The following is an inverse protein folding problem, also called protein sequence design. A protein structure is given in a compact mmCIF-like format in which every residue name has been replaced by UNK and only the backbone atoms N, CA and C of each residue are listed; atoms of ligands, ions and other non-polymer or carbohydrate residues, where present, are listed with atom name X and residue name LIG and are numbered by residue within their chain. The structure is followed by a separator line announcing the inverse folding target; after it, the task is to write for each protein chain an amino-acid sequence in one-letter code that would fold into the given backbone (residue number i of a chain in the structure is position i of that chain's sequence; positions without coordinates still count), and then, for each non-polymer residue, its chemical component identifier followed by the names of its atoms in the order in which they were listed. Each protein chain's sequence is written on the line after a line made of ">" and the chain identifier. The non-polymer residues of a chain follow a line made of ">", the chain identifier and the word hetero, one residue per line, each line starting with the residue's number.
data_IF_844435604958
#
_entry.id   IF_844435604958
#
_cell.length_a   1.000
_cell.length_b   1.000
_cell.length_c   1.000
_cell.angle_alpha   90.00
_cell.angle_beta   90.00
_cell.angle_gamma   90.00
#
_symmetry.space_group_name_H-M   'P 1'
#
loop_
_entity.id
_entity.type
_entity.pdbx_description
1 polymer ?
#
# COMPACT_ATOMS: atom_id res chain seq x y z
N UNK A 1 26.80 16.14 -8.97
CA UNK A 1 26.37 16.40 -7.20
C UNK A 1 25.20 16.05 -6.76
N UNK A 2 24.89 14.58 -6.98
CA UNK A 2 23.15 14.14 -6.59
C UNK A 2 23.50 14.43 -5.07
N UNK A 3 22.54 15.71 -4.22
CA UNK A 3 22.02 15.81 -3.31
C UNK A 3 20.80 14.62 -2.67
N UNK A 4 21.56 13.46 -2.21
CA UNK A 4 20.61 12.95 -1.05
C UNK A 4 19.86 13.91 -0.58
N UNK A 5 18.35 14.41 -0.54
CA UNK A 5 17.79 14.75 0.10
C UNK A 5 17.19 13.93 1.18
N UNK A 6 17.95 14.02 1.83
CA UNK A 6 18.10 13.62 3.71
C UNK A 6 17.19 14.68 4.25
N UNK A 7 15.79 14.36 4.03
CA UNK A 7 14.26 15.74 4.98
C UNK A 7 15.20 15.10 6.15
N UNK A 8 16.12 16.31 6.92
CA UNK A 8 16.12 16.70 8.15
C UNK A 8 14.77 16.54 8.70
N UNK A 9 14.26 15.72 8.92
CA UNK A 9 12.67 15.71 9.52
C UNK A 9 12.26 16.68 10.97
N UNK A 10 13.01 16.89 11.65
CA UNK A 10 13.94 17.54 12.95
C UNK A 10 14.44 18.75 13.06
N UNK A 11 14.12 19.49 12.19
CA UNK A 11 14.67 20.87 11.89
C UNK A 11 13.76 21.38 10.69
N UNK A 12 12.56 22.32 11.08
CA UNK A 12 11.69 23.11 10.26
C UNK A 12 10.74 23.19 10.56
N UNK A 13 9.57 23.81 9.70
CA UNK A 13 8.10 23.93 10.48
C UNK A 13 7.37 22.48 10.13
N UNK A 14 7.09 21.46 11.06
CA UNK A 14 7.12 20.04 10.86
C UNK A 14 5.42 19.85 10.01
N UNK A 15 4.52 21.39 10.57
CA UNK A 15 3.04 20.92 9.22
C UNK A 15 3.37 20.79 7.73
N UNK A 16 4.33 21.78 7.58
CA UNK A 16 4.95 21.74 5.67
C UNK A 16 5.50 20.16 5.31
N UNK A 17 6.41 19.79 6.34
CA UNK A 17 7.41 18.30 5.90
C UNK A 17 5.75 17.02 5.89
N UNK A 18 4.93 17.69 7.28
CA UNK A 18 4.08 16.10 7.30
C UNK A 18 2.87 16.24 6.40
N UNK A 19 2.79 17.39 5.72
CA UNK A 19 1.72 17.36 4.77
C UNK A 19 2.02 17.21 3.18
N UNK A 20 3.98 17.64 2.90
CA UNK A 20 4.28 17.04 2.10
C UNK A 20 4.54 15.73 1.53
N UNK A 21 4.56 14.96 3.21
CA UNK A 21 4.90 13.53 3.29
C UNK A 21 3.99 12.84 3.23
N UNK A 22 2.66 13.05 3.75
CA UNK A 22 1.65 12.94 4.21
C UNK A 22 0.85 12.35 2.75
N UNK A 23 0.79 13.75 2.32
CA UNK A 23 0.05 13.59 0.40
C UNK A 23 0.19 12.79 0.17
N UNK A 24 1.66 12.77 -0.81
CA UNK A 24 2.03 11.19 -2.06
C UNK A 24 2.04 10.09 -0.91
N UNK A 25 1.70 10.03 0.35
CA UNK A 25 1.87 8.87 1.11
C UNK A 25 -0.16 8.51 0.68
N UNK A 26 -0.90 8.80 1.11
CA UNK A 26 -2.63 9.44 0.95
C UNK A 26 -2.48 8.82 -0.33
N UNK A 27 -1.95 9.62 -1.62
CA UNK A 27 -2.41 9.42 -3.14
C UNK A 27 -1.92 7.80 -3.32
N UNK A 28 -0.46 7.56 -2.60
CA UNK A 28 -0.29 5.96 -2.60
C UNK A 28 -1.14 5.12 -2.45
N UNK A 29 -1.89 5.29 -0.94
CA UNK A 29 -3.09 4.65 -0.57
C UNK A 29 -4.16 4.08 -1.52
N UNK A 30 -4.44 5.26 -1.40
CA UNK A 30 -6.13 4.98 -3.10
C UNK A 30 -5.18 4.70 -4.24
N UNK A 31 -4.78 5.21 -5.09
CA UNK A 31 -3.84 4.51 -5.87
C UNK A 31 -3.76 2.78 -5.72
N UNK A 32 -3.31 2.53 -4.46
CA UNK A 32 -3.19 1.24 -4.14
C UNK A 32 -4.16 0.35 -4.35
N UNK A 33 -5.16 1.37 -3.67
CA UNK A 33 -6.52 0.70 -3.45
C UNK A 33 -7.71 0.54 -4.52
N UNK A 34 -7.22 1.41 -5.68
CA UNK A 34 -7.91 2.07 -6.39
C UNK A 34 -7.53 0.40 -7.80
N UNK A 35 -6.03 0.27 -7.34
CA UNK A 35 -5.61 -0.48 -8.46
C UNK A 35 -6.33 -2.65 -8.27
N UNK A 36 -6.15 -2.67 -6.63
CA UNK A 36 -6.94 -3.97 -5.98
C UNK A 36 -8.39 -4.19 -7.11
N UNK A 37 -9.06 -3.20 -7.01
CA UNK A 37 -10.57 -3.36 -7.39
C UNK A 37 -10.19 -3.13 -8.63
N UNK A 38 -9.80 -2.53 -9.24
CA UNK A 38 -9.60 -2.57 -10.84
C UNK A 38 -9.40 -4.37 -11.15
N UNK A 39 -8.38 -4.65 -10.36
CA UNK A 39 -7.93 -5.76 -10.78
C UNK A 39 -8.87 -7.02 -10.66
N UNK A 40 -9.87 -6.76 -9.39
CA UNK A 40 -10.59 -7.50 -9.42
C UNK A 40 -12.16 -7.56 -9.86
N UNK A 41 -11.89 -6.32 -10.43
CA UNK A 41 -13.03 -5.97 -12.05
C UNK A 41 -12.73 -6.52 -13.04
N UNK A 42 -11.67 -5.97 -13.19
CA UNK A 42 -11.28 -6.91 -14.82
C UNK A 42 -11.47 -8.75 -15.05
N UNK A 43 -10.96 -8.31 -13.68
CA UNK A 43 -10.93 -10.37 -13.74
C UNK A 43 -12.24 -11.10 -13.43
N UNK A 44 -13.37 -10.52 -12.60
CA UNK A 44 -14.55 -10.84 -12.37
C UNK A 44 -15.67 -10.30 -14.29
N UNK A 45 -14.98 -9.23 -14.34
CA UNK A 45 -15.72 -9.43 -16.10
C UNK A 45 -15.47 -10.17 -17.29
N UNK A 46 -13.69 -10.07 -16.98
CA UNK A 46 -13.42 -11.76 -18.26
C UNK A 46 -13.63 -12.73 -17.60
N UNK A 47 -13.49 -13.26 -16.56
CA UNK A 47 -14.14 -14.44 -16.16
C UNK A 47 -15.37 -15.12 -15.44
N UNK A 48 -16.67 -15.69 -15.78
CA UNK A 48 -17.50 -16.46 -15.05
C UNK A 48 -17.79 -16.84 -13.57
N UNK A 49 -18.44 -16.66 -12.80
CA UNK A 49 -18.08 -16.87 -11.20
C UNK A 49 -17.05 -17.79 -10.66
N UNK A 50 -16.25 -18.71 -11.27
CA UNK A 50 -15.55 -19.70 -11.14
C UNK A 50 -13.87 -18.69 -11.05
N UNK A 51 -13.73 -17.82 -11.58
CA UNK A 51 -12.85 -16.57 -11.28
C UNK A 51 -12.71 -15.53 -9.90
N UNK A 52 -14.15 -14.97 -9.55
CA UNK A 52 -14.75 -14.23 -8.89
C UNK A 52 -14.06 -15.06 -7.75
N UNK A 53 -14.40 -16.63 -7.79
CA UNK A 53 -13.98 -16.91 -6.09
C UNK A 53 -12.62 -17.88 -6.29
N UNK A 54 -11.72 -17.81 -7.42
CA UNK A 54 -10.33 -17.45 -7.55
C UNK A 54 -9.59 -16.44 -7.07
N UNK A 55 -9.95 -15.30 -7.00
CA UNK A 55 -8.89 -14.03 -7.05
C UNK A 55 -9.62 -14.31 -4.99
N UNK A 56 -11.08 -14.15 -4.50
CA UNK A 56 -11.40 -13.99 -3.35
C UNK A 56 -10.48 -14.85 -2.27
N UNK A 57 -10.25 -15.88 -2.98
CA UNK A 57 -9.30 -17.13 -2.23
C UNK A 57 -7.40 -16.80 -2.40
N UNK A 58 -7.68 -16.13 -3.36
CA UNK A 58 -5.78 -15.38 -3.38
C UNK A 58 -5.84 -14.25 -2.90
N UNK A 59 -7.12 -13.53 -2.33
CA UNK A 59 -7.06 -12.25 -1.63
C UNK A 59 -6.63 -12.51 -0.25
N UNK A 60 -7.58 -13.87 0.62
CA UNK A 60 -7.11 -13.89 1.90
C UNK A 60 -6.00 -14.60 1.77
N UNK A 61 -5.27 -15.29 0.96
CA UNK A 61 -3.84 -15.49 0.89
C UNK A 61 -2.98 -14.06 1.13
N UNK A 62 -2.85 -13.04 0.44
CA UNK A 62 -1.75 -12.44 0.14
C UNK A 62 -2.21 -11.54 1.34
N UNK A 63 -3.66 -11.57 1.99
CA UNK A 63 -4.00 -10.59 3.33
C UNK A 63 -2.76 -11.07 4.47
N UNK A 64 -2.90 -12.42 4.62
CA UNK A 64 -2.11 -13.53 5.61
C UNK A 64 -1.08 -13.09 5.41
N UNK A 65 -0.50 -13.19 4.35
CA UNK A 65 1.25 -13.25 4.02
C UNK A 65 1.62 -11.46 3.96
N UNK A 66 0.55 -10.85 4.19
CA UNK A 66 0.90 -8.75 3.87
C UNK A 66 0.90 -8.94 5.28
N UNK A 67 -0.17 -9.26 6.28
CA UNK A 67 -0.13 -9.11 7.83
C UNK A 67 1.13 -9.83 8.41
N UNK A 68 1.29 -11.01 8.19
CA UNK A 68 2.53 -11.57 8.62
C UNK A 68 4.27 -11.02 8.49
N UNK A 69 3.79 -10.70 7.38
CA UNK A 69 5.38 -9.87 6.94
C UNK A 69 5.45 -8.69 8.00
N UNK A 70 4.47 -7.43 7.71
CA UNK A 70 4.23 -6.33 8.56
C UNK A 70 4.37 -6.57 9.81
N UNK A 71 4.09 -7.30 10.49
CA UNK A 71 3.91 -7.86 11.98
C UNK A 71 4.98 -8.59 12.44
N UNK A 72 5.72 -8.99 11.39
CA UNK A 72 7.03 -9.60 11.83
C UNK A 72 8.29 -7.82 11.88
N UNK A 73 7.91 -6.86 10.55
CA UNK A 73 8.38 -5.83 10.69
C UNK A 73 8.49 -4.92 11.49
N UNK A 74 7.11 -4.80 11.94
CA UNK A 74 6.77 -4.16 13.25
C UNK A 74 7.55 -4.91 14.67
N UNK A 75 7.35 -5.87 14.58
CA UNK A 75 7.84 -6.56 15.80
C UNK A 75 9.35 -6.98 16.27
N UNK A 76 10.09 -6.49 15.04
CA UNK A 76 11.53 -6.26 15.05
C UNK A 76 11.90 -5.01 15.15
N UNK A 77 10.50 -4.47 15.02
CA UNK A 77 11.26 -2.73 15.12
C UNK A 77 11.16 -1.89 16.39
N UNK A 78 10.94 -2.83 17.49
CA UNK A 78 10.65 -2.65 18.84
C UNK A 78 11.39 -3.81 19.33
#
# INVERSE_FOLDING_TARGET
>A
MARSATLDMTQGSLSRQIIGFSLPLMFTNLLQMLFSMVDLAVVGRFSSSAAMGSVGSTTTLIFLFTGFLMGLGSGVNV
#
